data_IF_506568465414
#
_entry.id   IF_506568465414
#
_cell.length_a   1.000
_cell.length_b   1.000
_cell.length_c   1.000
_cell.angle_alpha   90.00
_cell.angle_beta   90.00
_cell.angle_gamma   90.00
#
_symmetry.space_group_name_H-M   'P 1'
#
loop_
_entity.id
_entity.type
_entity.pdbx_description
1 polymer ?
#
# COMPACT_ATOMS: atom_id res chain seq x y z
N UNK A 1 22.42 19.21 -4.66
CA UNK A 1 20.60 18.02 -4.73
C UNK A 1 20.19 18.42 -3.47
N UNK A 2 18.77 18.87 -3.69
CA UNK A 2 17.77 19.02 -2.86
C UNK A 2 17.62 17.81 -2.55
N UNK A 3 17.51 18.09 -0.86
CA UNK A 3 16.48 16.75 0.05
C UNK A 3 15.22 17.10 -0.32
N UNK A 4 14.61 15.71 -0.45
CA UNK A 4 13.38 15.54 -0.54
C UNK A 4 12.71 15.77 0.82
N UNK A 5 11.20 16.48 0.58
CA UNK A 5 10.89 16.76 1.92
C UNK A 5 9.80 15.30 2.09
N UNK A 6 9.42 15.63 3.34
CA UNK A 6 8.94 14.11 4.12
C UNK A 6 7.42 14.22 3.08
N UNK A 7 6.63 15.09 2.75
CA UNK A 7 5.28 14.93 2.30
C UNK A 7 6.09 14.60 0.95
N UNK A 8 7.06 14.86 0.17
CA UNK A 8 7.45 14.57 -1.36
C UNK A 8 7.86 13.16 -1.00
N UNK A 9 8.81 12.77 0.13
CA UNK A 9 8.91 11.16 -0.31
C UNK A 9 7.70 9.92 0.61
N UNK A 10 6.88 10.83 1.13
CA UNK A 10 5.55 10.05 1.50
C UNK A 10 4.84 9.75 -0.07
N UNK A 11 4.28 10.59 -0.73
CA UNK A 11 4.23 10.86 -1.80
C UNK A 11 4.99 9.86 -2.61
N UNK A 12 5.90 9.99 -3.04
CA UNK A 12 6.60 9.14 -3.41
C UNK A 12 6.75 7.88 -3.75
N UNK A 13 6.61 7.33 -2.52
CA UNK A 13 6.64 6.13 -2.00
C UNK A 13 5.33 5.26 -1.75
N UNK A 14 4.36 6.44 -2.02
CA UNK A 14 2.83 5.68 -1.80
C UNK A 14 2.94 5.69 -3.31
N UNK A 15 3.21 6.11 -4.12
CA UNK A 15 3.13 6.22 -5.83
C UNK A 15 3.49 4.66 -5.74
N UNK A 16 4.76 4.91 -5.91
CA UNK A 16 6.00 3.42 -6.16
C UNK A 16 5.47 2.36 -5.60
N UNK A 17 5.07 2.15 -4.41
CA UNK A 17 4.49 0.67 -3.76
C UNK A 17 2.83 0.61 -4.82
N UNK A 18 2.46 1.44 -4.85
CA UNK A 18 0.96 1.39 -5.28
C UNK A 18 1.44 1.33 -6.97
N UNK A 19 2.11 1.75 -7.62
CA UNK A 19 2.20 1.15 -9.05
C UNK A 19 3.04 -0.09 -9.39
N UNK A 20 3.93 -0.93 -8.35
CA UNK A 20 4.18 -1.70 -8.35
C UNK A 20 3.70 -3.08 -7.03
N UNK A 21 2.19 -3.24 -7.17
CA UNK A 21 1.79 -3.93 -6.49
C UNK A 21 2.56 -5.51 -5.89
N UNK A 22 2.63 -5.86 -4.58
CA UNK A 22 2.77 -7.29 -4.19
C UNK A 22 5.01 -6.98 -4.48
N UNK A 23 4.76 -6.25 -5.34
CA UNK A 23 6.67 -6.34 -5.09
C UNK A 23 7.73 -5.98 -3.90
N UNK A 24 8.49 -6.54 -3.14
CA UNK A 24 8.95 -5.89 -2.30
C UNK A 24 10.17 -5.53 -2.49
N UNK A 25 10.33 -3.88 -2.02
CA UNK A 25 11.46 -2.92 -2.26
C UNK A 25 12.04 -2.85 -0.90
N UNK A 26 13.38 -3.18 -0.92
CA UNK A 26 14.34 -2.95 0.09
C UNK A 26 14.57 -1.70 0.63
N UNK A 27 15.09 -1.79 1.72
CA UNK A 27 14.95 -0.71 2.33
C UNK A 27 16.34 0.22 1.99
N UNK A 28 17.24 -0.36 1.68
CA UNK A 28 18.48 0.27 1.46
C UNK A 28 18.16 0.90 0.09
N UNK A 29 17.17 0.88 -0.81
CA UNK A 29 17.11 1.16 -2.17
C UNK A 29 16.53 2.57 -2.03
N UNK A 30 15.10 3.02 -0.70
CA UNK A 30 14.98 3.92 -0.66
C UNK A 30 15.28 4.95 -0.09
N UNK A 31 16.26 4.32 1.12
CA UNK A 31 17.83 5.00 1.64
C UNK A 31 18.42 5.86 0.53
N UNK A 32 18.69 4.61 -0.40
CA UNK A 32 19.42 5.52 -1.50
C UNK A 32 18.64 6.86 -2.36
N UNK A 33 17.56 5.93 -3.01
CA UNK A 33 16.90 6.96 -3.89
C UNK A 33 16.56 8.07 -3.07
N UNK A 34 16.72 8.41 -1.60
CA UNK A 34 16.16 9.70 -1.56
C UNK A 34 16.83 9.86 -0.39
N UNK A 35 18.33 9.19 -0.49
CA UNK A 35 19.21 9.78 0.22
C UNK A 35 18.99 10.04 2.22
N UNK A 36 18.18 9.23 2.71
CA UNK A 36 17.76 9.47 3.82
C UNK A 36 18.13 8.32 4.37
N UNK A 37 18.39 8.48 5.88
CA UNK A 37 18.71 7.08 6.86
C UNK A 37 17.20 6.53 7.07
N UNK A 38 17.98 5.36 7.32
CA UNK A 38 17.41 3.62 7.69
C UNK A 38 15.32 4.45 9.02
N UNK A 39 16.24 5.52 9.99
CA UNK A 39 15.09 6.00 10.86
C UNK A 39 14.18 6.44 10.16
N UNK A 40 14.66 7.66 9.31
CA UNK A 40 13.97 8.29 8.36
C UNK A 40 13.17 7.91 7.86
N UNK A 41 13.55 6.63 6.87
CA UNK A 41 12.66 5.89 6.04
C UNK A 41 11.50 5.25 6.97
N UNK A 42 11.59 4.72 8.15
CA UNK A 42 10.75 4.00 8.96
C UNK A 42 9.90 4.84 9.57
N UNK A 43 9.78 5.90 9.96
CA UNK A 43 8.96 7.37 10.25
C UNK A 43 7.90 7.48 8.52
N UNK A 44 8.79 7.16 7.27
CA UNK A 44 7.68 7.91 6.53
C UNK A 44 7.18 6.76 6.12
N UNK A 45 7.77 5.32 6.20
CA UNK A 45 6.85 4.23 5.93
C UNK A 45 5.41 3.77 6.64
N UNK A 46 5.68 4.82 7.92
CA UNK A 46 4.27 4.38 8.99
C UNK A 46 3.64 5.22 8.42
N UNK A 47 3.96 6.39 7.91
CA UNK A 47 2.80 7.40 7.37
C UNK A 47 2.11 7.11 6.03
N UNK A 48 2.97 6.20 5.03
CA UNK A 48 2.43 5.60 4.02
C UNK A 48 1.76 4.52 4.31
N UNK A 49 1.94 3.63 5.46
CA UNK A 49 1.06 2.77 6.24
C UNK A 49 -0.22 3.05 6.66
N UNK A 50 -0.25 4.08 7.23
CA UNK A 50 -1.45 5.07 7.87
C UNK A 50 -2.17 4.98 6.92
N UNK A 51 -1.38 5.93 6.10
CA UNK A 51 -2.38 6.91 5.27
C UNK A 51 -3.20 5.36 3.94
N UNK A 52 -2.39 4.68 3.67
CA UNK A 52 -3.44 3.51 2.57
C UNK A 52 -4.25 2.65 3.36
N UNK A 53 -3.82 2.17 4.72
CA UNK A 53 -5.00 1.48 5.44
C UNK A 53 -6.03 2.50 5.88
N UNK A 54 -5.81 3.37 6.07
CA UNK A 54 -7.11 4.49 6.74
C UNK A 54 -7.57 4.71 4.96
N UNK A 55 -7.23 4.75 4.18
CA UNK A 55 -8.20 5.01 2.91
C UNK A 55 -8.79 3.69 2.32
N UNK A 56 -8.38 2.38 2.81
CA UNK A 56 -8.86 1.11 2.36
C UNK A 56 -8.05 0.94 1.40
N UNK A 57 -6.92 1.73 0.77
CA UNK A 57 -6.61 1.32 -0.64
C UNK A 57 -5.56 -0.16 -0.66
N UNK A 58 -5.25 -0.62 0.49
CA UNK A 58 -4.97 -1.94 0.93
C UNK A 58 -3.69 -1.91 2.11
N UNK A 59 -2.92 -3.29 2.17
CA UNK A 59 -2.01 -3.20 2.88
C UNK A 59 -0.71 -3.04 2.71
N UNK A 60 0.43 -2.09 3.70
CA UNK A 60 1.79 -2.19 3.32
C UNK A 60 2.52 -3.09 4.40
N UNK A 61 2.98 -3.90 4.04
CA UNK A 61 3.67 -5.21 4.62
C UNK A 61 5.51 -5.19 5.12
N UNK A 62 5.62 -4.70 5.90
CA UNK A 62 7.30 -4.54 6.39
C UNK A 62 8.03 -6.13 6.53
N UNK A 63 8.85 -6.04 6.01
CA UNK A 63 9.68 -7.72 6.25
C UNK A 63 11.18 -7.15 6.71
N UNK A 64 11.35 -7.48 8.05
CA UNK A 64 12.64 -7.56 8.86
C UNK A 64 13.77 -8.15 8.16
N UNK A 65 14.77 -7.83 8.42
CA UNK A 65 16.22 -8.85 8.28
C UNK A 65 16.87 -8.13 6.59
N UNK A 66 17.92 -8.80 6.86
CA UNK A 66 19.12 -8.06 5.38
C UNK A 66 18.33 -8.08 3.95
N UNK A 67 17.29 -9.27 3.96
CA UNK A 67 16.66 -9.43 3.19
C UNK A 67 14.91 -8.63 2.72
N UNK A 68 15.35 -7.81 4.00
CA UNK A 68 14.01 -7.01 4.27
C UNK A 68 13.97 -5.95 3.82
N UNK A 69 11.95 -5.58 3.61
CA UNK A 69 11.53 -4.28 2.87
C UNK A 69 10.15 -3.96 3.20
N UNK A 70 9.84 -3.62 2.36
CA UNK A 70 8.43 -3.09 1.96
C UNK A 70 7.69 -3.48 0.84
N UNK A 71 6.45 -3.66 1.33
CA UNK A 71 5.96 -4.38 -0.26
C UNK A 71 4.18 -3.92 0.48
N UNK A 72 3.53 -3.56 -0.71
CA UNK A 72 2.11 -2.71 -0.98
C UNK A 72 1.22 -4.17 -0.97
N UNK A 73 0.11 -4.61 -0.61
CA UNK A 73 -0.22 -5.26 -1.04
C UNK A 73 -1.97 -4.37 -1.27
N UNK A 74 -2.34 -4.68 -2.52
CA UNK A 74 -2.90 -3.87 -3.04
C UNK A 74 -4.75 -4.31 -2.08
N UNK A 75 -5.70 -3.68 -1.88
CA UNK A 75 -7.11 -3.80 -1.82
C UNK A 75 -7.25 -4.67 -0.26
N UNK A 76 -8.05 -5.13 0.03
CA UNK A 76 -8.43 -5.62 1.06
C UNK A 76 -9.05 -6.77 0.89
N UNK A 77 -9.09 -7.72 -0.38
CA UNK A 77 -9.15 -8.29 -1.17
C UNK A 77 -8.59 -9.59 -0.50
N UNK A 78 -8.29 -10.35 0.83
CA UNK A 78 -7.65 -11.11 1.27
C UNK A 78 -7.82 -12.61 0.09
N UNK A 79 -7.18 -13.37 -0.30
CA UNK A 79 -7.06 -13.74 -1.14
C UNK A 79 -8.45 -15.05 -0.77
N UNK A 80 -8.73 -15.43 0.13
CA UNK A 80 -9.87 -15.83 0.82
C UNK A 80 -11.17 -15.07 1.23
N UNK A 81 -11.15 -14.17 0.46
CA UNK A 81 -12.46 -13.38 -0.07
C UNK A 81 -12.99 -13.84 -1.18
N UNK A 82 -12.94 -14.59 -1.45
CA UNK A 82 -14.27 -15.29 -2.52
C UNK A 82 -15.35 -15.12 -2.54
N UNK A 83 -15.79 -15.24 -1.16
CA UNK A 83 -17.02 -14.67 -0.74
C UNK A 83 -17.44 -13.34 -0.73
N UNK A 84 -16.42 -12.78 -0.38
CA UNK A 84 -16.39 -10.69 -0.19
C UNK A 84 -17.33 -10.49 -1.72
N UNK A 85 -16.06 -11.41 -2.64
CA UNK A 85 -16.36 -11.06 -4.11
C UNK A 85 -17.56 -11.33 -4.41
N UNK A 86 -18.12 -12.76 -4.12
CA UNK A 86 -19.15 -13.21 -4.37
C UNK A 86 -20.51 -12.39 -4.23
N UNK A 87 -20.36 -11.71 -3.07
CA UNK A 87 -21.02 -10.95 -2.43
C UNK A 87 -21.78 -9.93 -3.06
N UNK A 88 -20.35 -9.22 -3.25
CA UNK A 88 -20.03 -8.11 -3.95
C UNK A 88 -20.90 -8.18 -6.01
N UNK A 89 -20.35 -9.24 -6.12
CA UNK A 89 -20.82 -9.46 -7.53
C UNK A 89 -22.25 -9.64 -7.54
N UNK A 90 -23.21 -10.27 -6.47
CA UNK A 90 -24.32 -10.55 -6.25
C UNK A 90 -24.74 -9.21 -6.35
N UNK A 91 -24.68 -8.47 -5.46
CA UNK A 91 -25.25 -6.69 -5.14
C UNK A 91 -25.09 -6.06 -5.95
N UNK A 92 -24.08 -6.17 -7.30
CA UNK A 92 -23.59 -5.14 -8.25
C UNK A 92 -24.80 -5.56 -9.03
N UNK A 93 -25.17 -7.05 -9.00
CA UNK A 93 -26.32 -7.85 -10.67
C UNK A 93 -27.61 -8.19 -10.14
N UNK A 94 -27.97 -8.21 -8.78
CA UNK A 94 -28.84 -8.35 -8.27
C UNK A 94 -30.17 -7.58 -9.05
N UNK A 95 -31.42 -8.02 -9.69
CA UNK A 95 -32.67 -7.54 -10.23
C UNK A 95 -32.81 -6.53 -8.89
N UNK A 96 -32.97 -7.14 -8.11
CA UNK A 96 -33.98 -6.56 -6.65
C UNK A 96 -32.82 -5.62 -6.25
N UNK A 97 -32.10 -5.42 -6.36
CA UNK A 97 -30.95 -4.34 -5.97
C UNK A 97 -31.23 -2.98 -6.64
N UNK A 98 -31.10 -3.51 -8.14
CA UNK A 98 -31.17 -2.44 -9.29
C UNK A 98 -32.61 -1.97 -9.40
N UNK A 99 -33.53 -2.84 -9.19
CA UNK A 99 -34.84 -1.62 -9.02
C UNK A 99 -35.21 -1.19 -8.20
N UNK A 100 -36.25 0.00 -8.16
CA UNK A 100 -35.60 0.74 -7.22
C UNK A 100 -37.02 0.36 -6.17
N UNK A 101 -37.95 -0.66 -6.60
CA UNK A 101 -38.89 -0.80 -5.73
C UNK A 101 -38.74 -2.24 -4.97
#
# INVERSE_FOLDING_TARGET
>A
MVKAKRIERVAALSKLLADHPYRLFSFSYFCKKFAIAKSTLSEDVLAVKSGLELYGLGKVETVSGAAGGVRFIPGHLPEDDAAFLEELAARLTSPDRLLPG
#
